data_IF_990607875200
#
_entry.id   IF_990607875200
#
_cell.length_a   1.000
_cell.length_b   1.000
_cell.length_c   1.000
_cell.angle_alpha   90.00
_cell.angle_beta   90.00
_cell.angle_gamma   90.00
#
_symmetry.space_group_name_H-M   'P 1'
#
loop_
_entity.id
_entity.type
_entity.pdbx_description
1 polymer ?
#
# COMPACT_ATOMS: atom_id res chain seq x y z
N UNK A 1 -6.61 -16.49 6.80
CA UNK A 1 -5.48 -16.16 5.52
C UNK A 1 -6.04 -15.63 4.27
N UNK A 2 -5.40 -14.49 4.06
CA UNK A 2 -6.18 -13.66 3.19
C UNK A 2 -5.74 -13.60 1.87
N UNK A 3 -6.41 -13.53 1.05
CA UNK A 3 -6.94 -13.47 -0.32
C UNK A 3 -6.98 -12.59 -1.00
N UNK A 4 -6.08 -11.91 -2.14
CA UNK A 4 -6.56 -11.29 -3.32
C UNK A 4 -6.90 -12.08 -4.53
N UNK A 5 -7.53 -11.25 -5.41
CA UNK A 5 -8.02 -11.41 -6.58
C UNK A 5 -8.54 -10.40 -7.04
N UNK A 6 -8.62 -10.62 -8.50
CA UNK A 6 -8.89 -9.54 -9.38
C UNK A 6 -9.91 -9.96 -10.40
N UNK A 7 -10.44 -9.87 -10.99
CA UNK A 7 -12.03 -9.85 -12.23
C UNK A 7 -11.88 -9.20 -12.86
N UNK A 8 -12.24 -9.23 -14.27
CA UNK A 8 -12.76 -8.56 -15.26
C UNK A 8 -13.83 -8.98 -16.42
N UNK A 9 -15.11 -8.32 -16.11
CA UNK A 9 -16.34 -8.11 -17.57
C UNK A 9 -16.25 -6.95 -18.28
N UNK A 10 -17.21 -6.05 -17.86
CA UNK A 10 -17.14 -4.70 -18.66
C UNK A 10 -16.09 -3.71 -17.93
N UNK A 11 -16.20 -4.20 -16.29
CA UNK A 11 -15.26 -3.36 -15.78
C UNK A 11 -14.26 -4.15 -15.14
N UNK A 12 -13.33 -3.87 -14.47
CA UNK A 12 -12.01 -4.44 -13.63
C UNK A 12 -12.27 -4.37 -12.15
N UNK A 13 -12.43 -5.40 -11.51
CA UNK A 13 -12.84 -5.45 -9.71
C UNK A 13 -11.32 -6.57 -9.27
N UNK A 14 -11.11 -5.38 -8.64
CA UNK A 14 -10.08 -5.95 -7.37
C UNK A 14 -10.20 -5.93 -6.01
N UNK A 15 -10.06 -7.50 -5.38
CA UNK A 15 -11.07 -7.55 -4.03
C UNK A 15 -10.03 -8.25 -3.17
N UNK A 16 -10.24 -8.56 -2.22
CA UNK A 16 -9.71 -9.20 -1.27
C UNK A 16 -10.80 -9.68 -0.26
N UNK A 17 -10.19 -11.10 0.77
CA UNK A 17 -10.23 -11.29 2.13
C UNK A 17 -9.52 -10.53 3.51
N UNK A 18 -10.05 -10.08 4.24
CA UNK A 18 -9.54 -9.71 5.26
C UNK A 18 -9.83 -10.73 6.11
N UNK A 19 -8.93 -11.35 6.58
CA UNK A 19 -9.20 -12.49 7.56
C UNK A 19 -7.79 -12.71 8.32
N UNK A 20 -8.39 -11.91 9.87
CA UNK A 20 -7.66 -11.41 10.95
C UNK A 20 -8.49 -11.98 11.89
N UNK A 21 -7.95 -12.85 13.30
CA UNK A 21 -8.83 -12.87 14.53
C UNK A 21 -9.20 -11.54 15.33
N UNK A 22 -8.77 -10.86 14.83
CA UNK A 22 -8.54 -9.58 15.58
C UNK A 22 -9.19 -8.14 14.84
N UNK A 23 -9.67 -7.70 15.82
CA UNK A 23 -10.28 -5.68 14.86
C UNK A 23 -9.01 -5.13 15.48
N UNK A 24 -8.74 -4.85 14.20
CA UNK A 24 -7.43 -3.46 14.72
C UNK A 24 -7.86 -2.00 14.45
N UNK A 25 -9.10 -1.78 14.52
CA UNK A 25 -9.70 -0.69 14.35
C UNK A 25 -9.68 -0.05 12.52
N UNK A 26 -9.49 -0.70 11.89
CA UNK A 26 -9.32 -0.72 10.33
C UNK A 26 -10.37 0.12 10.07
N UNK A 27 -10.47 0.77 9.26
CA UNK A 27 -11.51 1.56 8.61
C UNK A 27 -10.96 2.24 6.91
N UNK A 28 -12.06 2.41 6.27
CA UNK A 28 -11.97 3.15 4.78
C UNK A 28 -11.34 4.37 4.88
N UNK A 29 -10.04 4.65 4.76
CA UNK A 29 -9.19 5.82 4.15
C UNK A 29 -9.05 6.20 3.27
N UNK A 30 -9.27 7.92 3.24
CA UNK A 30 -8.86 8.33 1.48
C UNK A 30 -7.72 9.56 2.25
N UNK A 31 -7.12 9.25 1.54
CA UNK A 31 -5.62 9.90 1.60
C UNK A 31 -5.77 10.85 0.10
N UNK A 32 -5.77 11.99 0.20
CA UNK A 32 -5.58 13.03 -0.58
C UNK A 32 -4.20 12.66 -1.41
N UNK A 33 -4.28 13.58 -2.52
CA UNK A 33 -2.84 14.19 -3.16
C UNK A 33 -1.96 14.90 -2.11
N UNK A 34 -0.71 14.62 -2.08
CA UNK A 34 0.26 15.40 -1.52
C UNK A 34 0.32 15.56 -0.42
N UNK A 35 -0.29 14.33 0.63
CA UNK A 35 -0.36 14.14 1.92
C UNK A 35 1.18 13.50 2.77
N UNK A 36 1.25 14.41 3.23
CA UNK A 36 2.77 14.01 3.23
C UNK A 36 2.91 12.59 4.33
N UNK A 37 3.70 11.58 3.24
CA UNK A 37 3.95 10.60 4.27
C UNK A 37 5.67 10.06 4.59
N UNK A 38 5.84 10.62 5.93
CA UNK A 38 7.09 10.18 6.59
C UNK A 38 7.89 8.63 5.91
N UNK A 39 8.77 8.89 5.53
CA UNK A 39 9.64 7.77 5.33
C UNK A 39 10.54 7.35 6.25
N UNK A 40 10.69 6.06 6.81
CA UNK A 40 11.34 5.37 8.10
C UNK A 40 13.66 5.92 7.33
N UNK A 41 13.45 5.62 5.94
CA UNK A 41 15.30 5.41 5.44
C UNK A 41 15.07 6.90 4.34
N UNK A 42 14.35 7.63 3.87
CA UNK A 42 14.56 8.53 2.93
C UNK A 42 13.70 9.33 3.33
N UNK A 43 13.56 10.61 2.36
CA UNK A 43 12.85 11.59 2.35
C UNK A 43 11.16 11.42 2.46
N UNK A 44 10.27 12.23 2.86
CA UNK A 44 8.93 12.08 2.89
C UNK A 44 8.36 12.00 1.80
N UNK A 45 7.60 11.20 0.89
CA UNK A 45 6.88 11.29 0.12
C UNK A 45 5.92 12.11 -0.11
N UNK A 46 5.99 13.91 -0.44
CA UNK A 46 5.04 14.92 -0.47
C UNK A 46 4.33 14.64 -1.80
N UNK A 47 4.86 14.41 -2.67
CA UNK A 47 4.27 14.46 -3.97
C UNK A 47 3.63 13.36 -4.90
N UNK A 48 2.28 13.18 -4.65
CA UNK A 48 1.62 11.42 -5.31
C UNK A 48 0.50 11.54 -5.06
N UNK A 49 -0.07 10.38 -5.84
CA UNK A 49 -1.52 9.92 -6.55
C UNK A 49 -2.18 9.68 -5.16
N UNK A 50 -3.63 10.20 -4.90
CA UNK A 50 -4.96 10.06 -4.29
C UNK A 50 -5.39 8.90 -3.95
N UNK A 51 -4.99 8.37 -2.71
CA UNK A 51 -5.40 6.67 -2.54
C UNK A 51 -6.63 6.58 -2.10
N UNK A 52 -7.31 5.43 -1.85
CA UNK A 52 -8.68 5.02 -0.60
C UNK A 52 -8.45 3.37 -0.57
N UNK A 53 -8.33 2.85 0.65
CA UNK A 53 -8.57 1.49 0.93
C UNK A 53 -8.77 1.41 2.52
N UNK A 54 -8.59 0.54 3.10
CA UNK A 54 -8.09 0.11 3.96
C UNK A 54 -7.12 -0.07 5.39
N UNK A 55 -7.07 1.29 6.24
CA UNK A 55 -6.13 1.19 6.55
C UNK A 55 -6.57 1.06 8.69
N UNK A 56 -5.35 1.13 9.11
CA UNK A 56 -5.28 1.82 10.44
C UNK A 56 -4.76 2.73 10.60
N UNK A 57 -5.19 3.47 11.27
CA UNK A 57 -4.83 5.26 11.49
C UNK A 57 -3.83 4.94 12.86
N UNK A 58 -2.81 5.12 12.69
CA UNK A 58 -1.66 5.24 13.52
C UNK A 58 -1.27 6.81 13.51
N UNK A 59 -2.34 7.33 14.79
CA UNK A 59 -2.21 9.12 14.59
C UNK A 59 -2.63 9.65 13.61
N UNK A 60 -1.80 10.20 12.88
CA UNK A 60 -1.75 10.66 11.08
C UNK A 60 -1.66 9.88 10.33
N UNK A 61 -0.65 8.90 10.44
CA UNK A 61 -0.19 7.75 9.26
C UNK A 61 -1.33 6.50 9.54
N UNK A 62 -1.65 6.50 7.51
CA UNK A 62 -2.74 5.24 7.27
C UNK A 62 -1.57 4.52 7.13
N UNK A 63 -1.93 3.48 7.81
CA UNK A 63 -1.31 2.01 7.90
C UNK A 63 -1.86 1.42 6.76
N UNK A 64 -1.61 1.13 5.87
CA UNK A 64 -2.93 0.70 4.62
C UNK A 64 -2.64 -0.80 4.53
N UNK A 65 -3.71 -1.82 4.43
CA UNK A 65 -3.82 -2.89 4.25
C UNK A 65 -3.97 -3.38 2.87
N UNK A 66 -4.85 -2.34 2.05
CA UNK A 66 -4.76 -2.67 0.81
C UNK A 66 -5.45 -1.21 0.18
N UNK A 67 -4.90 -0.72 -0.77
CA UNK A 67 -5.73 0.72 -1.50
C UNK A 67 -5.53 0.59 -2.82
N UNK A 68 -6.47 1.58 -3.59
CA UNK A 68 -6.12 1.79 -4.65
C UNK A 68 -6.09 3.14 -4.88
N UNK A 69 -5.25 3.48 -5.77
CA UNK A 69 -5.07 4.88 -6.43
C UNK A 69 -5.81 5.21 -7.66
N UNK A 70 -5.76 7.05 -7.52
CA UNK A 70 -6.49 7.37 -8.55
C UNK A 70 -6.67 7.00 -10.25
N UNK A 71 -5.42 6.78 -10.47
CA UNK A 71 -4.92 5.93 -11.62
C UNK A 71 -5.66 4.63 -12.08
N UNK A 72 -6.12 3.69 -10.50
CA UNK A 72 -6.69 2.49 -10.92
C UNK A 72 -6.05 1.23 -10.65
N UNK A 73 -4.53 1.53 -9.88
CA UNK A 73 -3.53 1.00 -9.92
C UNK A 73 -4.09 0.43 -8.28
N UNK A 74 -4.39 -0.71 -7.88
CA UNK A 74 -4.64 -1.39 -6.78
C UNK A 74 -3.59 -2.54 -6.19
N UNK A 75 -3.30 -2.42 -4.85
CA UNK A 75 -2.52 -3.31 -4.20
C UNK A 75 -2.99 -4.15 -2.67
N UNK A 76 -2.83 -5.33 -2.59
CA UNK A 76 -3.23 -5.59 -1.33
C UNK A 76 -1.68 -6.12 -0.69
N UNK A 77 -1.69 -6.02 0.73
CA UNK A 77 -0.81 -6.70 1.74
C UNK A 77 -1.46 -8.04 2.02
N UNK A 78 -0.79 -9.26 1.87
CA UNK A 78 -1.10 -10.30 2.06
C UNK A 78 -0.04 -10.68 3.61
N UNK A 79 -0.08 -11.15 4.50
CA UNK A 79 0.06 -11.80 5.95
C UNK A 79 0.59 -12.91 5.58
N UNK A 80 1.85 -13.23 5.51
CA UNK A 80 2.70 -14.49 5.25
C UNK A 80 3.53 -15.06 6.47
N UNK A 81 2.63 -15.49 7.65
CA UNK A 81 3.50 -15.49 9.71
C UNK A 81 5.26 -16.31 8.68
N UNK A 82 5.73 -16.00 9.01
CA UNK A 82 7.62 -17.01 8.97
C UNK A 82 8.20 -17.08 7.68
N UNK A 83 7.71 -16.43 6.82
CA UNK A 83 8.00 -16.62 5.44
C UNK A 83 8.75 -15.06 4.72
N UNK A 84 8.58 -14.40 5.41
CA UNK A 84 8.72 -12.78 4.76
C UNK A 84 10.17 -12.26 5.93
N UNK A 85 11.21 -12.01 4.77
CA UNK A 85 12.52 -11.77 4.85
C UNK A 85 12.06 -9.91 4.62
N UNK A 86 12.74 -9.49 5.39
CA UNK A 86 12.99 -7.89 6.06
C UNK A 86 15.25 -7.92 5.38
N UNK A 87 15.27 -7.55 4.39
CA UNK A 87 16.86 -6.95 4.33
C UNK A 87 17.37 -5.55 4.95
N UNK A 88 18.29 -5.60 5.56
CA UNK A 88 18.88 -4.54 5.94
C UNK A 88 19.08 -3.49 5.36
N UNK A 89 19.06 -2.16 5.52
CA UNK A 89 18.89 -1.05 4.79
C UNK A 89 20.32 -1.22 3.98
N UNK A 90 20.27 -0.61 2.69
CA UNK A 90 21.50 -0.56 1.47
C UNK A 90 21.50 0.69 0.72
N UNK A 91 22.89 1.03 1.12
CA UNK A 91 23.06 2.34 0.49
C UNK A 91 22.81 2.38 -1.28
N UNK A 92 22.14 3.27 -1.35
CA UNK A 92 22.06 3.98 -2.68
C UNK A 92 21.32 3.27 -3.71
N UNK A 93 19.87 2.81 -2.41
CA UNK A 93 18.57 1.87 -3.35
C UNK A 93 17.28 2.82 -2.28
N UNK A 94 16.25 2.54 -2.50
CA UNK A 94 15.35 2.92 -2.14
C UNK A 94 15.50 1.94 -1.02
N UNK A 95 15.28 2.13 0.23
CA UNK A 95 14.89 1.36 1.67
C UNK A 95 13.56 1.82 2.07
N UNK A 96 12.43 1.14 1.88
CA UNK A 96 11.14 1.23 2.15
C UNK A 96 11.00 0.28 3.13
N UNK A 97 10.22 0.82 4.37
CA UNK A 97 9.44 -0.27 5.64
C UNK A 97 7.99 -0.90 4.75
N UNK A 98 8.15 -2.00 5.36
CA UNK A 98 6.97 -3.25 4.93
C UNK A 98 5.40 -2.24 5.24
N UNK A 99 5.40 -1.52 5.46
CA UNK A 99 3.92 -0.51 6.07
C UNK A 99 3.98 0.58 5.25
N UNK A 100 5.21 0.82 4.71
CA UNK A 100 5.28 1.86 3.26
C UNK A 100 5.25 1.20 2.27
N UNK A 101 5.33 0.57 2.00
CA UNK A 101 5.51 -0.19 0.64
C UNK A 101 4.00 0.10 -0.53
N UNK A 102 3.10 0.13 0.24
CA UNK A 102 1.50 0.21 -0.71
C UNK A 102 1.33 1.98 -0.60
N UNK A 103 1.56 2.97 -0.01
CA UNK A 103 1.33 3.76 -0.53
C UNK A 103 2.88 4.73 -1.03
N UNK A 104 3.97 4.14 -1.27
CA UNK A 104 4.91 4.18 -1.56
C UNK A 104 4.92 3.79 -3.24
N UNK A 105 4.34 2.64 -3.85
CA UNK A 105 4.19 2.62 -5.03
C UNK A 105 2.60 2.91 -5.32
N UNK A 106 1.90 2.63 -5.02
CA UNK A 106 0.93 3.50 -5.25
C UNK A 106 0.36 4.77 -5.81
N UNK A 107 1.50 5.60 -4.46
CA UNK A 107 2.17 7.19 -4.28
C UNK A 107 2.53 7.73 -6.30
N UNK A 108 3.23 6.89 -6.74
CA UNK A 108 4.50 7.33 -7.32
C UNK A 108 3.82 6.52 -8.84
N UNK A 109 3.16 5.02 -9.03
CA UNK A 109 2.94 4.22 -10.01
C UNK A 109 1.49 4.52 -10.54
N UNK A 110 1.16 4.84 -11.45
CA UNK A 110 -0.34 4.78 -12.28
C UNK A 110 -0.59 3.33 -13.12
N UNK A 111 0.57 2.20 -13.12
CA UNK A 111 0.23 0.96 -13.98
C UNK A 111 0.89 0.01 -12.98
N UNK A 112 1.35 -1.48 -13.53
CA UNK A 112 1.69 -2.44 -12.94
C UNK A 112 3.05 -2.61 -13.56
N UNK A 113 3.27 -1.62 -14.78
CA UNK A 113 4.54 -1.41 -15.78
C UNK A 113 5.47 -0.30 -15.03
N UNK A 114 5.15 0.22 -14.32
CA UNK A 114 5.29 1.02 -13.63
C UNK A 114 5.91 0.85 -12.33
N UNK A 115 5.26 0.14 -11.73
CA UNK A 115 5.65 -0.41 -10.22
C UNK A 115 6.72 -1.43 -10.79
N UNK A 116 6.60 -1.99 -11.87
CA UNK A 116 8.01 -3.51 -12.27
C UNK A 116 9.03 -2.26 -12.06
N UNK A 117 9.46 -1.45 -12.74
CA UNK A 117 10.38 -0.35 -12.78
C UNK A 117 11.06 0.64 -11.40
N UNK A 118 10.19 1.05 -10.45
CA UNK A 118 10.53 1.16 -9.75
C UNK A 118 11.13 0.24 -8.50
#
# INVERSE_FOLDING_TARGET
>A
MCTATTYRSQDFYFGRTFDYEFNYGEEVTVTPRNYPFPLRHQNALTEHYAMIGIAHMAGDYPLYYDAVNEKGLGMAGLNFPGNAVYSKVQTGKDNIAQFEFIPWILGQCANVQEARVL
#
